data_IF_656555092118
#
_entry.id   IF_656555092118
#
_cell.length_a   1.000
_cell.length_b   1.000
_cell.length_c   1.000
_cell.angle_alpha   90.00
_cell.angle_beta   90.00
_cell.angle_gamma   90.00
#
_symmetry.space_group_name_H-M   'P 1'
#
loop_
_entity.id
_entity.type
_entity.pdbx_description
1 polymer ?
#
# COMPACT_ATOMS: atom_id res chain seq x y z
N UNK A 1 -2.24 -24.16 -10.80
CA UNK A 1 -4.02 -24.41 -11.19
C UNK A 1 -4.14 -23.31 -11.82
N UNK A 2 -5.23 -23.43 -12.55
CA UNK A 2 -5.85 -22.71 -13.72
C UNK A 2 -6.72 -22.99 -14.19
N UNK A 3 -8.12 -21.62 -15.18
CA UNK A 3 -9.29 -22.55 -15.80
C UNK A 3 -10.43 -23.34 -15.31
N UNK A 4 -11.41 -23.40 -15.57
CA UNK A 4 -12.57 -23.82 -15.07
C UNK A 4 -12.04 -25.17 -13.57
N UNK A 5 -12.87 -25.19 -12.92
CA UNK A 5 -12.66 -25.89 -11.80
C UNK A 5 -11.39 -26.14 -11.42
N UNK A 6 -10.43 -25.26 -11.70
CA UNK A 6 -8.75 -25.31 -11.10
C UNK A 6 -8.06 -26.85 -12.38
N UNK A 7 -8.80 -27.44 -12.88
CA UNK A 7 -8.36 -28.56 -13.71
C UNK A 7 -6.87 -28.32 -14.37
N UNK A 8 -6.64 -26.86 -14.83
CA UNK A 8 -5.32 -26.42 -15.77
C UNK A 8 -4.21 -26.85 -14.78
N UNK A 9 -3.23 -27.32 -15.64
CA UNK A 9 -1.68 -27.52 -14.43
C UNK A 9 -0.43 -27.78 -15.55
N UNK A 10 0.33 -27.47 -14.74
CA UNK A 10 1.72 -27.34 -15.39
C UNK A 10 1.89 -28.26 -16.36
N UNK A 11 1.78 -29.57 -16.06
CA UNK A 11 1.93 -31.12 -16.74
C UNK A 11 0.77 -30.42 -18.35
N UNK A 12 -0.25 -30.34 -17.92
CA UNK A 12 -1.50 -30.28 -19.49
C UNK A 12 -0.62 -28.73 -20.46
N UNK A 13 0.24 -27.70 -19.60
CA UNK A 13 0.38 -26.87 -20.49
C UNK A 13 1.90 -27.73 -21.04
N UNK A 14 2.96 -28.25 -19.89
CA UNK A 14 3.83 -29.31 -20.85
C UNK A 14 3.09 -29.72 -22.51
N UNK A 15 2.09 -30.54 -21.95
CA UNK A 15 1.54 -31.41 -22.98
C UNK A 15 1.19 -30.45 -24.59
N UNK A 16 0.59 -29.62 -24.35
CA UNK A 16 0.66 -28.67 -25.25
C UNK A 16 1.58 -27.89 -25.96
N UNK A 17 2.41 -27.35 -25.61
CA UNK A 17 3.53 -26.84 -26.30
C UNK A 17 3.25 -27.20 -27.47
N UNK A 18 3.98 -27.93 -27.76
CA UNK A 18 4.27 -28.49 -29.24
C UNK A 18 3.03 -28.13 -30.29
N UNK A 19 1.82 -28.35 -29.58
CA UNK A 19 0.54 -28.52 -30.24
C UNK A 19 0.16 -26.20 -30.74
N UNK A 20 0.16 -25.89 -29.44
CA UNK A 20 0.29 -24.32 -29.72
C UNK A 20 1.37 -23.61 -29.96
N UNK A 21 2.41 -23.88 -30.09
CA UNK A 21 4.03 -23.13 -30.51
C UNK A 21 4.27 -22.73 -29.43
N UNK A 22 4.03 -22.58 -28.18
CA UNK A 22 4.74 -21.53 -27.45
C UNK A 22 5.69 -22.98 -26.00
N UNK A 23 6.75 -21.64 -25.79
CA UNK A 23 7.17 -22.13 -24.79
C UNK A 23 6.90 -22.14 -22.90
N UNK A 24 6.89 -22.92 -22.36
CA UNK A 24 6.70 -22.78 -21.09
C UNK A 24 7.87 -22.64 -20.12
N UNK A 25 7.83 -21.65 -19.36
CA UNK A 25 8.67 -21.81 -18.39
C UNK A 25 8.49 -21.56 -16.92
N UNK A 26 8.70 -22.56 -16.25
CA UNK A 26 8.09 -22.88 -14.96
C UNK A 26 9.20 -21.96 -13.52
N UNK A 27 8.80 -21.26 -13.22
CA UNK A 27 9.23 -20.90 -12.31
C UNK A 27 9.48 -21.60 -10.88
N UNK A 28 10.37 -21.29 -10.20
CA UNK A 28 9.85 -21.81 -8.71
C UNK A 28 9.69 -20.65 -7.55
N UNK A 29 8.79 -21.53 -7.03
CA UNK A 29 8.23 -20.76 -5.71
C UNK A 29 9.72 -19.99 -4.60
N UNK A 30 9.29 -18.80 -4.83
CA UNK A 30 10.29 -17.95 -3.75
C UNK A 30 10.05 -18.21 -2.43
N UNK A 31 11.25 -18.10 -1.48
CA UNK A 31 10.58 -18.21 -0.57
C UNK A 31 11.49 -17.21 0.19
N UNK A 32 10.59 -16.73 1.73
CA UNK A 32 11.17 -16.04 2.55
C UNK A 32 11.54 -16.96 3.95
N UNK A 33 12.42 -17.51 4.50
CA UNK A 33 12.56 -18.27 5.53
C UNK A 33 12.23 -19.17 5.17
N UNK A 34 11.18 -20.06 5.97
CA UNK A 34 10.70 -21.55 5.97
C UNK A 34 9.29 -21.08 5.07
N UNK A 35 8.43 -19.78 4.40
CA UNK A 35 7.34 -19.31 3.90
C UNK A 35 7.50 -19.32 2.40
N UNK A 36 6.49 -20.02 2.19
CA UNK A 36 6.28 -19.08 0.59
C UNK A 36 5.89 -18.18 0.28
N UNK A 37 6.51 -17.46 -0.50
CA UNK A 37 6.01 -16.37 -0.81
C UNK A 37 4.91 -16.24 -1.75
N UNK A 38 3.34 -15.58 -1.26
CA UNK A 38 2.67 -15.35 -2.13
C UNK A 38 1.27 -14.63 -1.68
N UNK A 39 0.98 -14.08 -2.82
CA UNK A 39 -0.53 -13.03 -2.12
C UNK A 39 -1.33 -13.18 -0.72
N UNK A 40 -1.41 -14.05 -0.33
CA UNK A 40 -2.36 -14.75 1.04
C UNK A 40 -1.32 -14.50 1.51
N UNK A 41 -0.41 -14.95 2.07
CA UNK A 41 1.34 -14.96 2.79
C UNK A 41 1.32 -13.11 3.22
N UNK A 42 1.44 -13.19 2.41
CA UNK A 42 1.64 -11.22 2.14
C UNK A 42 0.69 -10.26 2.78
N UNK A 43 -0.63 -10.58 1.90
CA UNK A 43 -1.76 -10.19 2.79
C UNK A 43 -2.38 -10.38 4.28
N UNK A 44 -2.00 -11.41 4.78
CA UNK A 44 -1.81 -11.90 6.26
C UNK A 44 -0.69 -11.30 7.18
N UNK A 45 0.58 -10.87 6.44
CA UNK A 45 1.23 -10.06 7.18
C UNK A 45 0.96 -8.34 6.97
N UNK A 46 0.65 -8.35 6.12
CA UNK A 46 -0.10 -7.06 6.07
C UNK A 46 -1.16 -6.73 7.00
N UNK A 47 -2.00 -7.24 7.30
CA UNK A 47 -2.85 -7.34 8.04
C UNK A 47 -2.55 -7.07 9.43
N UNK A 48 -1.80 -7.32 9.89
CA UNK A 48 -0.66 -7.26 11.81
C UNK A 48 -0.04 -6.07 11.76
N UNK A 49 0.28 -4.97 10.66
CA UNK A 49 0.91 -3.78 10.62
C UNK A 49 2.34 -3.92 10.04
N UNK A 50 2.89 -5.55 10.14
CA UNK A 50 4.22 -5.51 10.21
C UNK A 50 5.10 -4.98 8.70
N UNK A 51 5.40 -3.77 8.55
CA UNK A 51 5.52 -3.01 7.24
C UNK A 51 6.85 -3.46 7.05
N UNK A 52 7.68 -3.72 7.38
CA UNK A 52 9.01 -4.77 7.44
C UNK A 52 9.57 -5.73 6.75
N UNK A 53 8.51 -6.71 7.47
CA UNK A 53 8.26 -7.83 6.96
C UNK A 53 7.38 -7.92 5.67
N UNK A 54 6.68 -7.00 5.13
CA UNK A 54 5.94 -6.60 3.95
C UNK A 54 6.87 -6.57 2.89
N UNK A 55 7.46 -5.65 3.07
CA UNK A 55 8.57 -5.10 2.09
C UNK A 55 9.43 -6.27 1.62
N UNK A 56 9.96 -6.83 2.78
CA UNK A 56 10.85 -8.15 2.32
C UNK A 56 10.04 -8.96 1.06
N UNK A 57 9.14 -9.20 1.59
CA UNK A 57 8.11 -10.38 0.95
C UNK A 57 7.56 -9.69 -0.10
N UNK A 58 7.66 -8.48 -0.50
CA UNK A 58 6.84 -7.72 -1.85
C UNK A 58 8.69 -7.06 -2.71
N UNK A 59 9.40 -7.33 -2.13
CA UNK A 59 10.65 -6.19 -2.73
C UNK A 59 10.63 -4.99 -2.35
N UNK A 60 9.76 -4.02 -2.30
CA UNK A 60 9.22 -2.70 -2.41
C UNK A 60 8.77 -2.85 -1.02
N UNK A 61 8.89 -1.01 -0.24
CA UNK A 61 8.04 -0.55 0.84
C UNK A 61 6.24 -0.57 0.12
N UNK A 62 5.69 -0.72 1.10
CA UNK A 62 4.16 -0.99 1.11
C UNK A 62 3.85 0.67 1.02
N UNK A 63 2.76 1.13 0.00
CA UNK A 63 2.16 1.94 -0.03
C UNK A 63 1.17 2.45 -0.80
N UNK A 64 1.13 3.99 -0.72
CA UNK A 64 -0.45 4.65 -1.95
C UNK A 64 0.23 5.53 -3.19
N UNK A 65 0.04 5.73 -4.27
CA UNK A 65 0.14 6.75 -4.58
C UNK A 65 -1.41 7.52 -5.04
N UNK A 66 -1.12 8.62 -5.19
CA UNK A 66 -2.15 9.85 -5.14
C UNK A 66 -2.07 11.51 -4.95
N UNK A 67 -3.24 12.04 -5.85
CA UNK A 67 -3.25 13.60 -5.56
C UNK A 67 -3.72 14.10 -4.19
N UNK A 68 -2.55 14.61 -4.03
CA UNK A 68 -2.97 15.57 -2.21
C UNK A 68 -4.41 16.12 -2.35
N UNK A 69 -5.25 15.83 -1.88
CA UNK A 69 -6.28 16.88 -1.97
C UNK A 69 -6.59 17.53 -0.29
N UNK A 70 -7.48 18.75 -0.57
CA UNK A 70 -7.84 18.94 0.33
C UNK A 70 -8.37 18.58 1.75
N UNK A 71 -7.93 18.58 3.12
CA UNK A 71 -8.40 17.98 4.58
C UNK A 71 -9.73 18.97 5.10
N UNK A 72 -10.09 19.16 5.91
CA UNK A 72 -10.53 20.00 6.98
C UNK A 72 -9.49 21.11 7.39
N UNK A 73 -8.56 21.24 7.06
CA UNK A 73 -7.85 22.16 7.75
C UNK A 73 -7.16 22.46 9.21
N UNK A 74 -7.82 21.18 9.93
CA UNK A 74 -7.73 21.68 11.50
C UNK A 74 -6.00 21.47 12.05
N UNK A 75 -5.43 20.97 11.28
CA UNK A 75 -3.94 20.85 11.57
C UNK A 75 -2.66 22.02 11.18
N UNK A 76 -3.70 23.16 9.87
CA UNK A 76 -3.28 23.91 9.96
C UNK A 76 -3.38 25.12 10.73
N UNK A 77 -4.28 25.25 11.53
CA UNK A 77 -4.76 26.09 12.34
C UNK A 77 -4.28 25.46 13.91
N UNK A 78 -3.19 24.36 14.24
CA UNK A 78 -2.76 23.78 15.32
C UNK A 78 -1.05 23.95 14.57
N UNK A 79 -0.34 25.09 13.32
CA UNK A 79 0.84 25.13 12.75
C UNK A 79 1.39 23.66 12.53
N UNK A 80 0.95 22.59 12.18
CA UNK A 80 1.03 21.07 11.51
C UNK A 80 0.01 20.88 10.35
N UNK A 81 0.42 21.52 9.05
CA UNK A 81 0.15 21.49 7.98
C UNK A 81 -0.06 19.96 7.78
N UNK A 82 -1.02 19.40 7.23
CA UNK A 82 -1.26 17.87 6.66
C UNK A 82 -1.81 17.76 5.61
N UNK A 83 -1.17 16.91 4.80
CA UNK A 83 -1.43 16.15 3.52
C UNK A 83 -2.36 14.75 3.40
N UNK A 84 -3.57 15.04 2.45
CA UNK A 84 -4.58 14.17 2.82
C UNK A 84 -4.51 13.43 1.17
N UNK A 85 -4.86 12.40 1.23
CA UNK A 85 -4.45 11.18 0.04
C UNK A 85 -5.76 10.45 -0.05
N UNK A 86 -6.56 9.95 -1.03
CA UNK A 86 -7.69 9.11 -0.64
C UNK A 86 -7.00 8.08 -1.37
N UNK A 87 -7.33 6.72 0.05
CA UNK A 87 -6.73 5.31 -0.48
C UNK A 87 -7.47 5.02 -1.44
N UNK A 88 -6.91 4.52 -2.17
CA UNK A 88 -7.10 3.97 -3.46
C UNK A 88 -7.71 2.67 -3.92
N UNK A 89 -9.43 2.38 -4.45
CA UNK A 89 -10.31 1.31 -4.10
C UNK A 89 -9.58 -0.19 -4.38
N UNK A 90 -8.98 -0.27 -4.92
CA UNK A 90 -8.20 -1.78 -5.58
C UNK A 90 -7.13 -1.70 -5.05
N UNK A 91 -6.87 -0.87 -3.50
CA UNK A 91 -5.27 -1.48 -2.70
C UNK A 91 -5.81 -1.43 -1.41
N UNK A 92 -5.30 -2.72 -1.07
CA UNK A 92 -5.70 -3.73 0.84
C UNK A 92 -5.35 -2.25 1.41
N UNK A 93 -6.29 -2.04 2.41
CA UNK A 93 -6.10 -1.19 3.40
C UNK A 93 -5.25 -1.81 5.14
N UNK A 94 -4.02 -1.38 4.80
CA UNK A 94 -3.31 -1.89 6.09
C UNK A 94 -4.35 -1.96 7.67
N UNK A 95 -3.81 -1.99 8.71
CA UNK A 95 -4.34 -2.05 10.25
C UNK A 95 -4.42 0.02 9.72
N UNK A 96 -5.76 -0.10 10.44
CA UNK A 96 -6.07 1.64 10.59
C UNK A 96 -4.91 2.39 11.90
N UNK A 97 -4.21 3.45 11.71
CA UNK A 97 -3.53 4.01 12.64
C UNK A 97 -2.56 4.79 12.12
N UNK A 98 -1.56 4.87 12.78
CA UNK A 98 -0.54 5.86 13.23
C UNK A 98 0.65 5.09 12.14
N UNK A 99 1.46 5.97 11.50
CA UNK A 99 2.71 5.36 10.93
C UNK A 99 3.88 6.08 10.32
N UNK A 100 5.05 5.46 10.52
CA UNK A 100 6.30 6.33 9.99
C UNK A 100 6.26 6.23 8.83
N UNK A 101 5.88 6.77 8.00
CA UNK A 101 5.95 7.22 6.14
C UNK A 101 7.24 7.84 5.71
N UNK A 102 7.19 7.68 4.49
CA UNK A 102 8.33 8.46 3.69
C UNK A 102 7.14 9.03 2.28
N UNK A 103 7.23 10.65 1.94
CA UNK A 103 7.00 11.08 0.95
C UNK A 103 8.14 11.24 -0.41
N UNK A 104 7.08 10.88 -1.61
CA UNK A 104 8.29 11.78 -3.15
C UNK A 104 7.19 12.23 -3.88
N UNK A 105 7.67 13.54 -3.83
CA UNK A 105 7.39 14.29 -4.77
C UNK A 105 8.24 15.21 -5.30
N UNK A 106 8.25 15.61 -6.18
CA UNK A 106 9.06 16.51 -7.47
C UNK A 106 10.49 16.33 -7.11
N UNK A 107 10.78 14.81 -7.10
CA UNK A 107 11.88 14.13 -7.14
C UNK A 107 12.79 14.26 -5.45
N UNK A 108 11.93 14.26 -4.88
CA UNK A 108 12.69 14.72 -3.24
C UNK A 108 11.96 14.01 -2.90
N UNK A 109 12.55 13.29 -1.01
CA UNK A 109 11.64 12.79 -0.38
C UNK A 109 11.81 13.06 0.80
N UNK A 110 10.84 12.82 1.53
CA UNK A 110 10.75 13.42 2.81
C UNK A 110 9.81 12.79 3.77
N UNK A 111 10.29 12.57 4.95
CA UNK A 111 9.67 11.77 6.04
C UNK A 111 8.90 12.45 6.83
N UNK A 112 7.76 11.75 7.40
CA UNK A 112 6.54 12.08 8.03
C UNK A 112 6.25 11.07 8.97
N UNK A 113 4.98 11.35 9.35
CA UNK A 113 4.05 10.46 10.22
C UNK A 113 2.48 10.74 9.95
N UNK A 114 2.08 9.39 9.04
CA UNK A 114 0.82 9.38 8.20
C UNK A 114 -0.12 8.38 9.51
N UNK A 115 -1.29 8.66 9.35
CA UNK A 115 -2.92 8.13 9.78
C UNK A 115 -3.74 7.70 9.03
N UNK A 116 -4.03 6.79 8.41
CA UNK A 116 -4.88 5.31 7.92
C UNK A 116 -6.07 5.84 8.80
N UNK A 117 -6.79 6.37 8.29
CA UNK A 117 -8.00 6.66 8.80
C UNK A 117 -9.66 6.65 8.09
N UNK A 118 -10.98 6.34 8.85
CA UNK A 118 -11.80 6.61 8.00
C UNK A 118 -12.66 8.11 8.26
N UNK A 119 -13.06 8.77 7.32
CA UNK A 119 -13.61 10.04 7.15
C UNK A 119 -15.03 9.13 7.16
N UNK A 120 -15.86 10.22 7.88
CA UNK A 120 -17.47 10.38 7.62
C UNK A 120 -17.74 11.00 6.40
N UNK A 121 -18.13 10.59 5.51
CA UNK A 121 -18.58 11.61 3.95
C UNK A 121 -20.25 12.17 4.20
N UNK A 122 -21.00 12.91 3.07
CA UNK A 122 -21.81 13.24 3.63
C UNK A 122 -23.31 11.96 2.89
N UNK A 123 -22.29 11.35 2.15
CA UNK A 123 -22.60 10.13 1.42
C UNK A 123 -23.28 8.72 2.55
N UNK A 124 -22.57 8.44 3.39
CA UNK A 124 -22.33 7.55 4.37
C UNK A 124 -21.34 6.10 3.48
N UNK A 125 -20.87 6.94 3.18
CA UNK A 125 -19.80 5.55 1.80
C UNK A 125 -18.49 5.90 3.14
N UNK A 126 -18.05 5.10 4.25
CA UNK A 126 -16.98 5.18 4.56
C UNK A 126 -15.47 5.29 3.49
N UNK A 127 -15.12 6.34 3.45
CA UNK A 127 -13.68 6.82 2.25
C UNK A 127 -12.93 6.64 3.65
N UNK A 128 -11.91 5.48 3.39
CA UNK A 128 -10.30 5.86 3.79
C UNK A 128 -9.31 7.05 3.25
N UNK A 129 -8.68 7.32 4.17
CA UNK A 129 -7.74 8.44 3.95
C UNK A 129 -6.51 8.44 4.63
N UNK A 130 -5.44 8.39 3.97
CA UNK A 130 -4.20 8.81 4.45
C UNK A 130 -3.73 10.20 4.77
N UNK A 131 -3.90 10.60 5.90
CA UNK A 131 -3.48 11.88 6.27
C UNK A 131 -2.28 12.20 6.89
N UNK A 132 -1.10 12.88 6.47
CA UNK A 132 0.28 12.75 6.52
C UNK A 132 0.41 14.27 7.22
N UNK A 133 1.70 14.15 8.24
CA UNK A 133 2.54 15.48 8.27
C UNK A 133 3.65 14.70 8.04
N UNK A 134 4.54 15.85 7.52
CA UNK A 134 5.52 15.64 6.49
C UNK A 134 6.97 16.25 7.75
N UNK A 135 7.67 15.95 8.04
CA UNK A 135 8.72 16.71 8.56
C UNK A 135 9.51 17.56 7.56
N UNK A 136 10.35 18.72 8.02
CA UNK A 136 10.89 19.77 6.65
C UNK A 136 10.12 20.01 5.63
N UNK A 137 8.85 20.20 5.70
CA UNK A 137 8.39 20.35 4.47
C UNK A 137 7.11 21.49 4.71
N UNK A 138 7.49 22.69 3.98
CA UNK A 138 6.32 24.15 4.80
C UNK A 138 5.71 24.11 3.32
N UNK A 139 6.08 23.51 1.93
CA UNK A 139 5.43 24.17 0.97
C UNK A 139 3.85 23.67 0.61
N UNK A 140 3.18 24.34 -0.25
CA UNK A 140 2.17 23.86 -0.41
C UNK A 140 2.14 22.28 -1.43
N UNK A 141 1.60 21.54 -0.89
CA UNK A 141 1.55 19.88 -1.85
C UNK A 141 0.03 20.16 -2.46
N UNK A 142 -1.20 21.14 -2.08
CA UNK A 142 -2.31 21.02 -2.77
C UNK A 142 -2.23 20.33 -4.25
N UNK A 143 -2.70 19.37 -5.28
CA UNK A 143 -2.97 18.90 -6.20
C UNK A 143 -1.61 18.27 -6.98
N UNK A 144 -0.70 18.49 -6.13
CA UNK A 144 0.85 17.42 -6.54
C UNK A 144 0.11 16.03 -6.18
N UNK A 145 1.06 15.42 -7.51
CA UNK A 145 1.12 13.79 -7.33
C UNK A 145 2.13 13.01 -6.29
N UNK A 146 1.63 12.37 -5.20
CA UNK A 146 2.66 11.86 -4.69
C UNK A 146 2.80 10.32 -4.37
N UNK A 147 3.90 9.68 -3.86
CA UNK A 147 4.06 8.69 -3.68
C UNK A 147 4.04 8.28 -2.11
N UNK A 148 3.63 7.45 -0.87
CA UNK A 148 3.68 7.49 0.02
C UNK A 148 3.95 5.99 0.34
N UNK A 149 5.09 6.03 0.84
CA UNK A 149 5.60 4.20 1.72
C UNK A 149 5.61 4.42 3.11
N UNK A 150 5.15 3.42 3.60
CA UNK A 150 4.61 2.97 5.00
C UNK A 150 5.61 2.08 5.55
N UNK A 151 6.04 2.58 6.20
CA UNK A 151 7.85 2.31 7.09
C UNK A 151 7.15 1.20 8.01
N UNK A 152 6.53 1.86 9.16
CA UNK A 152 6.56 1.04 10.12
C UNK A 152 5.40 1.70 10.85
N UNK A 153 4.47 0.73 11.97
CA UNK A 153 3.62 0.73 12.31
C UNK A 153 3.31 0.75 13.81
N UNK A 154 3.27 2.40 14.02
CA UNK A 154 3.37 3.02 15.84
C UNK A 154 2.57 2.58 17.01
N UNK A 155 1.13 2.77 16.37
CA UNK A 155 -0.20 2.33 16.79
C UNK A 155 -1.40 1.96 16.25
N UNK A 156 -1.99 1.65 16.80
CA UNK A 156 -3.77 2.04 16.48
C UNK A 156 -4.05 3.48 17.27
N UNK A 157 -5.16 3.90 16.04
CA UNK A 157 -5.44 5.71 16.08
C UNK A 157 -5.90 5.73 17.02
N UNK A 158 -5.67 6.50 17.57
CA UNK A 158 -5.74 7.81 17.92
C UNK A 158 -6.41 8.66 16.83
N UNK A 159 -7.48 9.51 17.09
CA UNK A 159 -7.85 10.98 16.36
C UNK A 159 -6.67 11.53 16.42
N UNK A 160 -5.43 11.95 15.79
CA UNK A 160 -4.72 13.13 15.91
C UNK A 160 -5.74 14.75 16.12
#
# INVERSE_FOLDING_TARGET
QFGYNKEGDIYMLAQYQERYGYRLIVLEKIRYENHIISSTYTKKILGTGNMDLVGRLLGYSYGICGTVEHGHKLGRTLGFPTMNIAWPKRKIIPPRGVYLCRAYMDGYGYNGIANVGVRPTVSNEEKVWLETFLFDYDADAYGKEVMMELIEFVKTGAKI
#
